data_IF_642437736542
#
_entry.id   IF_642437736542
#
_cell.length_a   1.000
_cell.length_b   1.000
_cell.length_c   1.000
_cell.angle_alpha   90.00
_cell.angle_beta   90.00
_cell.angle_gamma   90.00
#
_symmetry.space_group_name_H-M   'P 1'
#
loop_
_entity.id
_entity.type
_entity.pdbx_description
1 polymer ?
#
# COMPACT_ATOMS: atom_id res chain seq x y z
N UNK A 1 4.53 29.36 -11.66
CA UNK A 1 4.94 28.21 -11.19
C UNK A 1 5.79 27.67 -10.02
N UNK A 2 5.84 27.21 -8.93
CA UNK A 2 6.85 27.64 -8.08
C UNK A 2 7.88 26.60 -8.54
N UNK A 3 9.30 26.76 -8.77
CA UNK A 3 10.38 25.98 -9.77
C UNK A 3 10.88 24.84 -8.11
N UNK A 4 10.79 25.25 -7.19
CA UNK A 4 11.08 24.43 -5.97
C UNK A 4 10.14 23.44 -5.22
N UNK A 5 9.23 23.76 -5.15
CA UNK A 5 8.09 22.71 -4.51
C UNK A 5 7.64 21.92 -5.10
N UNK A 6 7.45 22.05 -6.51
CA UNK A 6 6.44 21.13 -7.18
C UNK A 6 7.42 19.41 -7.69
N UNK A 7 8.38 20.13 -7.38
CA UNK A 7 9.96 18.40 -7.83
C UNK A 7 10.13 17.74 -6.66
N UNK A 8 9.49 17.26 -5.82
CA UNK A 8 9.34 16.30 -5.27
C UNK A 8 8.25 16.17 -4.07
N UNK A 9 8.40 14.59 -3.51
CA UNK A 9 7.02 14.43 -2.80
C UNK A 9 7.62 14.16 -1.42
N UNK A 10 6.49 14.92 -0.39
CA UNK A 10 7.34 14.94 0.99
C UNK A 10 6.59 14.03 1.86
N UNK A 11 7.00 13.21 2.55
CA UNK A 11 6.31 11.68 3.38
C UNK A 11 6.34 12.03 4.97
N UNK A 12 5.08 12.37 5.68
CA UNK A 12 5.78 12.78 6.97
C UNK A 12 4.33 11.86 7.73
N UNK A 13 5.84 10.48 8.77
CA UNK A 13 4.79 9.70 9.56
C UNK A 13 4.95 9.50 10.80
N UNK A 14 3.73 9.87 11.91
CA UNK A 14 3.47 9.73 12.98
C UNK A 14 3.09 8.70 13.15
N UNK A 15 3.94 7.79 13.97
CA UNK A 15 3.91 6.20 14.64
C UNK A 15 3.12 6.48 16.39
N UNK A 16 1.70 6.41 16.82
CA UNK A 16 1.58 6.08 17.78
C UNK A 16 1.06 4.50 18.69
N UNK A 17 1.87 4.24 19.63
CA UNK A 17 1.83 3.22 20.02
C UNK A 17 0.58 3.49 21.40
N UNK A 18 -0.15 2.63 21.91
CA UNK A 18 -0.61 2.64 22.83
C UNK A 18 -0.89 1.82 23.69
N UNK A 19 -0.30 1.12 25.30
CA UNK A 19 -0.60 0.30 25.76
C UNK A 19 -1.49 0.49 26.90
N UNK A 20 -2.34 -0.30 27.04
CA UNK A 20 -3.41 -0.43 27.82
C UNK A 20 -3.47 -1.50 29.21
N UNK A 21 -3.32 -0.50 30.26
CA UNK A 21 -2.44 -0.92 31.41
C UNK A 21 -3.17 -2.07 32.05
N UNK A 22 -4.85 -1.84 32.09
CA UNK A 22 -5.55 -3.09 32.76
C UNK A 22 -5.59 -4.19 32.38
N UNK A 23 -5.24 -4.55 30.45
CA UNK A 23 -5.20 -5.60 29.70
C UNK A 23 -4.06 -5.94 29.45
N UNK A 24 -3.08 -5.40 28.76
CA UNK A 24 -1.90 -5.56 28.63
C UNK A 24 -1.43 -5.19 27.19
N UNK A 25 -2.59 -5.10 26.56
CA UNK A 25 -2.61 -5.19 25.01
C UNK A 25 -2.06 -3.83 24.31
N UNK A 26 -1.29 -4.15 23.43
CA UNK A 26 -0.79 -2.94 22.66
C UNK A 26 -1.29 -2.99 21.09
N UNK A 27 -1.94 -1.35 21.09
CA UNK A 27 -2.15 -1.12 19.82
C UNK A 27 -1.01 0.00 18.53
N UNK A 28 -1.09 -0.35 17.76
CA UNK A 28 0.00 0.96 16.98
C UNK A 28 -0.47 0.80 15.85
N UNK A 29 -0.46 2.53 15.65
CA UNK A 29 -1.44 3.71 15.01
C UNK A 29 -0.22 3.92 13.73
N UNK A 30 -0.47 3.91 12.59
CA UNK A 30 0.50 4.99 12.10
C UNK A 30 -0.09 5.94 11.30
N UNK A 31 -0.16 7.55 11.07
CA UNK A 31 -0.49 8.20 10.07
C UNK A 31 0.32 8.93 9.33
N UNK A 32 -0.05 8.73 8.06
CA UNK A 32 1.12 9.12 7.12
C UNK A 32 0.41 10.58 6.35
N UNK A 33 1.10 11.43 6.42
CA UNK A 33 0.80 12.81 5.54
C UNK A 33 1.61 12.67 4.47
N UNK A 34 0.98 12.68 3.36
CA UNK A 34 1.97 12.52 1.96
C UNK A 34 1.54 14.06 1.04
N UNK A 35 2.57 15.06 0.83
CA UNK A 35 2.37 15.68 -0.08
C UNK A 35 3.34 15.30 -1.24
N UNK A 36 2.68 15.82 -2.53
CA UNK A 36 2.72 15.26 -3.58
C UNK A 36 3.34 15.99 -4.52
N UNK A 37 4.46 15.84 -5.33
CA UNK A 37 4.81 16.53 -6.24
C UNK A 37 3.38 17.07 -7.26
N UNK A 38 3.30 18.00 -8.61
CA UNK A 38 2.86 18.35 -9.55
C UNK A 38 2.49 17.21 -10.29
N UNK A 39 1.32 16.81 -11.03
CA UNK A 39 0.65 16.30 -11.37
C UNK A 39 1.28 16.56 -13.18
N UNK A 40 1.35 17.62 -13.58
CA UNK A 40 1.43 18.13 -14.66
C UNK A 40 2.08 17.65 -15.35
N UNK A 41 1.52 17.57 -17.04
CA UNK A 41 2.48 16.48 -17.98
C UNK A 41 4.15 17.50 -17.93
N UNK A 42 5.05 16.42 -18.39
CA UNK A 42 6.88 17.63 -18.04
C UNK A 42 6.82 18.31 -19.84
N UNK A 43 5.74 17.89 -20.48
CA UNK A 43 6.25 18.51 -21.76
C UNK A 43 5.18 19.94 -21.45
N UNK A 44 5.28 20.43 -21.03
CA UNK A 44 4.13 21.74 -20.48
C UNK A 44 5.34 22.53 -19.96
N UNK A 45 6.31 21.71 -19.27
CA UNK A 45 7.25 22.47 -18.16
C UNK A 45 8.63 23.42 -19.24
N UNK A 46 8.57 22.97 -20.62
CA UNK A 46 9.91 23.31 -21.08
C UNK A 46 11.01 23.16 -20.74
N UNK A 47 10.96 22.02 -19.70
CA UNK A 47 12.26 21.78 -19.11
C UNK A 47 13.27 21.08 -20.20
N UNK A 48 14.46 21.63 -20.44
CA UNK A 48 15.54 20.88 -20.96
C UNK A 48 17.15 20.41 -20.02
N UNK A 49 17.66 19.61 -20.85
CA UNK A 49 18.79 18.75 -20.07
C UNK A 49 18.72 18.10 -18.50
N UNK A 50 19.38 18.02 -18.02
CA UNK A 50 19.24 17.55 -16.33
C UNK A 50 18.08 18.00 -15.87
N UNK A 51 17.46 19.02 -15.89
CA UNK A 51 16.09 19.04 -15.65
C UNK A 51 14.82 18.40 -16.12
N UNK A 52 15.03 17.94 -17.51
CA UNK A 52 14.32 17.32 -18.18
C UNK A 52 14.17 15.82 -17.31
N UNK A 53 15.40 15.18 -17.20
CA UNK A 53 15.88 14.19 -16.19
C UNK A 53 14.89 13.99 -15.13
N UNK A 54 15.01 15.32 -14.37
CA UNK A 54 14.41 15.41 -13.03
C UNK A 54 12.87 14.99 -13.02
N UNK A 55 12.26 15.87 -13.74
CA UNK A 55 11.09 16.19 -14.05
C UNK A 55 10.49 14.76 -14.69
N UNK A 56 10.82 13.96 -15.32
CA UNK A 56 11.03 12.63 -15.84
C UNK A 56 10.62 11.50 -14.59
N UNK A 57 11.62 11.58 -13.64
CA UNK A 57 11.75 10.67 -12.51
C UNK A 57 10.09 10.81 -11.61
N UNK A 58 10.21 12.46 -11.61
CA UNK A 58 8.82 13.16 -10.73
C UNK A 58 8.12 12.34 -11.27
N UNK A 59 7.55 12.44 -12.32
CA UNK A 59 6.43 11.76 -12.93
C UNK A 59 6.49 10.41 -13.22
N UNK A 60 7.49 10.02 -12.95
CA UNK A 60 7.34 8.27 -13.15
C UNK A 60 6.81 7.78 -12.04
N UNK A 61 7.35 8.89 -10.51
CA UNK A 61 6.36 8.13 -9.61
C UNK A 61 4.70 8.21 -9.65
N UNK A 62 4.46 9.37 -10.07
CA UNK A 62 3.02 9.71 -9.72
C UNK A 62 1.87 9.04 -11.09
N UNK A 63 2.91 8.38 -12.25
CA UNK A 63 2.12 7.83 -13.53
C UNK A 63 2.43 6.08 -12.69
N UNK A 64 3.43 6.02 -11.89
CA UNK A 64 3.11 4.32 -11.14
C UNK A 64 2.13 4.48 -10.36
N UNK A 65 1.61 5.56 -9.98
CA UNK A 65 0.52 5.73 -8.87
C UNK A 65 -0.39 5.75 -9.31
N UNK A 66 -1.25 6.12 -10.23
CA UNK A 66 -1.97 6.08 -11.26
C UNK A 66 -1.97 4.65 -12.24
N UNK A 67 -1.43 4.08 -12.46
CA UNK A 67 -1.14 2.27 -12.86
C UNK A 67 -1.32 1.35 -11.49
N UNK A 68 -1.04 1.79 -10.54
CA UNK A 68 -0.93 0.94 -8.86
C UNK A 68 -2.72 1.01 -8.99
N UNK A 69 -3.77 2.65 -8.80
CA UNK A 69 -5.05 2.51 -9.15
C UNK A 69 -5.57 1.87 -9.98
N UNK A 70 -5.20 2.35 -11.07
CA UNK A 70 -5.96 1.27 -12.16
C UNK A 70 -6.17 -0.37 -12.11
N UNK A 71 -4.81 -0.57 -11.87
CA UNK A 71 -4.66 -2.27 -11.35
C UNK A 71 -5.50 -2.62 -10.06
N UNK A 72 -5.58 -2.01 -9.36
CA UNK A 72 -6.46 -2.01 -8.21
C UNK A 72 -8.02 -2.22 -8.26
N UNK A 73 -8.38 -1.12 -9.56
CA UNK A 73 -9.56 -0.63 -9.55
C UNK A 73 -9.62 -1.88 -10.30
N UNK A 74 -8.91 -2.31 -11.43
CA UNK A 74 -9.81 -3.81 -12.68
C UNK A 74 -9.46 -4.82 -11.85
N UNK A 75 -9.23 -5.11 -10.70
CA UNK A 75 -8.93 -6.72 -9.52
C UNK A 75 -7.64 -7.54 -10.17
N UNK A 76 -6.83 -6.70 -10.67
CA UNK A 76 -5.69 -7.53 -11.33
C UNK A 76 -4.73 -8.08 -10.49
N UNK A 77 -4.50 -9.45 -10.19
CA UNK A 77 -3.71 -10.31 -9.06
C UNK A 77 -2.28 -9.59 -8.88
N UNK A 78 -2.03 -8.80 -9.90
CA UNK A 78 -0.22 -8.19 -9.89
C UNK A 78 -0.42 -6.70 -9.98
N UNK A 79 -0.05 -6.29 -8.69
CA UNK A 79 -0.43 -4.58 -8.43
C UNK A 79 1.42 -3.86 -8.43
N UNK A 80 1.81 -2.97 -9.47
CA UNK A 80 2.80 -2.66 -9.39
C UNK A 80 3.54 -2.13 -8.89
N UNK A 81 3.66 -2.24 -7.47
CA UNK A 81 3.92 -1.64 -6.10
C UNK A 81 5.45 -0.98 -6.30
N UNK A 82 6.29 -1.87 -7.06
CA UNK A 82 7.37 -2.28 -6.71
C UNK A 82 7.90 -0.83 -7.76
N UNK A 83 7.47 -0.43 -8.89
CA UNK A 83 7.67 0.26 -9.82
C UNK A 83 8.52 1.63 -9.68
N UNK A 84 7.75 2.24 -8.16
CA UNK A 84 8.24 3.45 -7.64
C UNK A 84 8.69 2.97 -5.94
N UNK A 85 9.36 3.83 -5.75
CA UNK A 85 9.89 3.94 -4.24
C UNK A 85 8.15 4.69 -3.04
N UNK A 86 7.55 5.63 -4.13
CA UNK A 86 6.59 6.35 -3.40
C UNK A 86 5.62 4.99 -3.76
N UNK A 87 5.17 4.12 -4.47
CA UNK A 87 3.83 3.23 -4.53
C UNK A 87 4.32 2.25 -3.13
N UNK A 88 5.95 1.60 -3.21
CA UNK A 88 5.87 0.83 -1.95
C UNK A 88 5.73 1.55 -1.06
N UNK A 89 6.04 2.62 -0.70
CA UNK A 89 5.68 3.12 1.16
C UNK A 89 4.45 3.18 0.69
N UNK A 90 3.65 3.60 -0.25
CA UNK A 90 1.95 3.78 0.13
C UNK A 90 1.34 2.41 -0.42
N UNK A 91 1.55 1.13 -0.32
CA UNK A 91 1.15 -0.35 -0.52
C UNK A 91 0.51 -0.51 0.63
N UNK A 92 0.20 -0.17 1.67
CA UNK A 92 -0.47 -0.27 2.70
C UNK A 92 -1.85 0.73 2.75
N UNK A 93 -2.04 1.79 1.97
CA UNK A 93 -2.92 3.41 1.78
C UNK A 93 -3.51 2.85 0.65
N UNK A 94 -3.45 1.89 -0.33
CA UNK A 94 -4.03 1.70 -1.45
C UNK A 94 -4.02 0.23 -1.70
N UNK A 95 -5.13 -0.64 -0.91
CA UNK A 95 -5.55 -1.82 -1.38
C UNK A 95 -4.92 -2.71 0.52
N UNK A 96 -4.13 -2.31 1.11
CA UNK A 96 -4.02 -2.71 2.03
C UNK A 96 -4.76 -2.30 3.14
N UNK A 97 -3.68 -2.19 4.53
CA UNK A 97 -4.71 -2.26 5.67
C UNK A 97 -4.11 -0.58 6.18
N UNK A 98 -4.84 -0.37 6.03
CA UNK A 98 -5.14 1.70 6.43
C UNK A 98 -6.40 2.51 6.11
N UNK A 99 -6.97 2.99 6.71
CA UNK A 99 -7.66 4.20 6.47
C UNK A 99 -7.12 4.89 5.37
N UNK A 100 -7.30 5.50 4.15
CA UNK A 100 -7.04 6.18 3.49
C UNK A 100 -8.00 7.43 3.09
N UNK A 101 -7.27 8.49 2.68
CA UNK A 101 -8.07 10.07 2.24
C UNK A 101 -7.00 10.42 1.06
N UNK A 102 -7.34 10.66 0.47
CA UNK A 102 -6.51 11.36 -0.87
C UNK A 102 -7.92 12.60 -1.15
N UNK A 103 -6.67 13.41 -0.64
CA UNK A 103 -7.51 14.99 -1.11
C UNK A 103 -6.72 15.66 -2.89
N UNK A 104 -7.93 15.54 -3.72
CA UNK A 104 -7.47 16.62 -5.08
C UNK A 104 -8.00 17.67 -5.18
N UNK A 105 -6.32 18.15 -5.27
CA UNK A 105 -6.78 19.64 -5.55
C UNK A 105 -6.40 19.99 -6.99
N UNK A 106 -7.44 20.69 -7.38
CA UNK A 106 -7.21 21.24 -8.78
C UNK A 106 -7.82 22.71 -9.20
N UNK A 107 -7.43 23.22 -10.09
CA UNK A 107 -7.60 24.97 -10.20
C UNK A 107 -8.61 24.83 -11.26
N UNK A 108 -9.60 25.72 -10.80
CA UNK A 108 -10.55 26.69 -11.70
C UNK A 108 -10.57 27.14 -12.88
N UNK A 109 -9.36 27.89 -12.94
CA UNK A 109 -8.80 28.35 -14.43
C UNK A 109 -9.31 27.54 -15.89
N UNK A 110 -9.76 28.10 -16.55
CA UNK A 110 -9.73 27.95 -17.82
C UNK A 110 -8.63 27.36 -18.58
N UNK A 111 -7.45 28.05 -18.13
CA UNK A 111 -6.40 27.41 -19.14
C UNK A 111 -5.62 26.26 -18.53
N UNK A 112 -6.73 25.86 -17.26
CA UNK A 112 -5.94 24.69 -16.55
C UNK A 112 -6.90 23.43 -16.76
N UNK A 113 -7.94 23.27 -17.89
CA UNK A 113 -8.92 22.71 -17.76
C UNK A 113 -8.48 21.15 -18.18
N UNK A 114 -7.37 20.91 -19.06
CA UNK A 114 -7.07 19.65 -19.25
C UNK A 114 -6.52 18.98 -18.12
N UNK A 115 -5.97 19.82 -17.07
CA UNK A 115 -5.26 19.12 -16.13
C UNK A 115 -6.18 18.67 -14.47
N UNK A 116 -6.96 20.14 -14.77
CA UNK A 116 -8.45 19.84 -14.06
C UNK A 116 -9.12 18.38 -14.01
N UNK A 117 -9.40 17.97 -15.51
CA UNK A 117 -9.81 16.73 -15.89
C UNK A 117 -9.02 15.79 -15.94
N UNK A 118 -8.10 15.82 -15.71
CA UNK A 118 -7.01 14.67 -15.51
C UNK A 118 -7.09 14.13 -13.78
N UNK A 119 -7.11 14.96 -13.06
CA UNK A 119 -6.94 15.10 -11.77
C UNK A 119 -8.49 14.86 -10.95
N UNK A 120 -9.55 15.26 -11.87
CA UNK A 120 -11.12 15.19 -11.31
C UNK A 120 -11.13 13.58 -12.03
N UNK A 121 -10.63 12.71 -12.95
CA UNK A 121 -10.61 11.47 -13.08
C UNK A 121 -9.91 10.85 -12.75
N UNK A 122 -8.45 10.91 -12.06
CA UNK A 122 -8.05 10.13 -10.84
C UNK A 122 -8.68 9.91 -10.06
N UNK A 123 -9.40 11.05 -9.57
CA UNK A 123 -9.88 11.03 -8.05
C UNK A 123 -11.43 9.89 -7.91
N UNK A 124 -12.21 9.97 -9.28
CA UNK A 124 -13.01 8.96 -9.55
C UNK A 124 -12.53 7.73 -9.36
N UNK A 125 -11.27 7.21 -10.40
CA UNK A 125 -10.78 5.81 -9.92
C UNK A 125 -10.07 5.70 -8.60
N UNK A 126 -9.51 6.59 -7.67
CA UNK A 126 -9.18 6.61 -6.88
C UNK A 126 -10.10 6.14 -5.67
N UNK A 127 -11.33 6.72 -5.85
CA UNK A 127 -12.76 6.50 -4.96
C UNK A 127 -12.78 5.04 -5.19
N UNK A 128 -12.46 4.32 -5.99
CA UNK A 128 -12.89 2.95 -6.05
C UNK A 128 -12.34 1.91 -5.26
N UNK A 129 -11.07 1.92 -4.85
CA UNK A 129 -10.20 1.18 -4.27
C UNK A 129 -10.54 1.03 -3.02
N UNK A 130 -10.81 -0.54 -2.70
CA UNK A 130 -11.33 -1.21 -1.41
C UNK A 130 -9.70 -1.05 -0.22
N UNK A 131 -9.88 -1.02 0.76
CA UNK A 131 -8.92 -1.22 1.72
C UNK A 131 -9.24 -2.34 2.86
N UNK A 132 -8.27 -3.17 3.15
CA UNK A 132 -8.66 -3.91 4.22
C UNK A 132 -8.16 -3.68 5.42
N UNK A 133 -9.32 -2.97 6.50
CA UNK A 133 -8.58 -2.41 7.66
C UNK A 133 -9.03 -3.26 8.22
N UNK A 134 -7.90 -3.41 9.13
CA UNK A 134 -7.79 -4.10 10.96
C UNK A 134 -6.98 -3.39 11.61
N UNK A 135 -7.58 -3.43 13.03
CA UNK A 135 -6.58 -3.02 14.10
C UNK A 135 -5.22 -3.80 14.17
N UNK A 136 -4.70 -2.63 13.71
CA UNK A 136 -2.86 -3.19 14.54
C UNK A 136 -3.14 -3.49 15.75
N UNK A 137 -3.53 -4.41 16.65
CA UNK A 137 -3.33 -5.05 18.10
C UNK A 137 -2.20 -6.15 18.29
N UNK A 138 -1.03 -5.93 18.87
CA UNK A 138 -0.32 -6.97 19.30
C UNK A 138 -0.74 -7.66 20.49
N UNK A 139 -0.57 -9.04 20.38
CA UNK A 139 -1.06 -10.07 21.56
C UNK A 139 -0.04 -10.08 22.72
N UNK A 140 -0.85 -10.04 23.65
CA UNK A 140 0.09 -10.35 24.83
C UNK A 140 1.28 -11.30 24.98
N UNK A 141 2.01 -11.61 25.97
CA UNK A 141 2.84 -12.90 26.07
C UNK A 141 1.86 -13.88 26.55
N UNK A 142 1.32 -13.90 26.65
CA UNK A 142 0.18 -15.46 26.96
C UNK A 142 -0.71 -15.36 26.14
N UNK A 143 -1.55 -14.64 25.55
CA UNK A 143 -1.83 -14.65 24.25
C UNK A 143 -1.20 -15.40 22.90
N UNK A 144 0.05 -14.87 22.94
CA UNK A 144 1.45 -15.82 22.15
C UNK A 144 1.15 -17.48 22.19
N UNK A 145 1.89 -17.74 23.68
CA UNK A 145 1.59 -18.53 23.89
C UNK A 145 0.74 -19.65 23.66
N UNK A 146 -0.54 -19.08 24.30
CA UNK A 146 -1.52 -20.11 24.10
C UNK A 146 -1.90 -20.23 22.74
N UNK A 147 -1.62 -19.27 21.63
CA UNK A 147 -1.86 -19.49 19.83
C UNK A 147 -0.52 -20.31 19.56
N UNK A 148 0.90 -20.07 20.27
CA UNK A 148 1.85 -20.76 19.95
C UNK A 148 1.57 -22.87 20.15
N UNK A 149 0.85 -22.87 21.54
CA UNK A 149 0.32 -23.81 22.03
C UNK A 149 -0.56 -24.88 20.98
N UNK A 150 -1.56 -23.65 20.56
CA UNK A 150 -2.30 -24.09 19.78
C UNK A 150 -1.80 -24.90 18.26
N UNK A 151 -1.10 -23.86 17.55
CA UNK A 151 -0.42 -24.38 16.46
C UNK A 151 0.24 -25.26 16.25
N UNK A 152 1.08 -25.50 17.84
CA UNK A 152 1.92 -26.92 18.11
C UNK A 152 1.43 -28.32 17.92
N UNK A 153 -0.12 -28.16 18.50
CA UNK A 153 -0.80 -29.13 19.07
C UNK A 153 -1.84 -29.66 17.46
N UNK A 154 -1.74 -28.29 16.14
CA UNK A 154 -2.05 -28.85 15.08
C UNK A 154 -1.33 -29.41 13.93
N UNK A 155 0.21 -28.81 14.32
CA UNK A 155 0.97 -29.42 13.53
C UNK A 155 1.02 -30.85 14.17
N UNK A 156 1.41 -31.68 15.53
CA UNK A 156 0.87 -32.82 15.65
C UNK A 156 0.16 -33.45 15.27
N UNK A 157 -1.19 -33.01 14.85
CA UNK A 157 -1.92 -33.52 14.34
C UNK A 157 -1.82 -33.96 13.22
N UNK A 158 -1.71 -32.55 11.98
CA UNK A 158 -0.82 -32.69 10.54
C UNK A 158 -0.24 -33.69 10.14
N UNK A 159 0.78 -33.80 11.44
CA UNK A 159 2.29 -34.96 11.45
C UNK A 159 1.56 -36.61 11.24
N UNK A 160 0.90 -36.61 12.32
CA UNK A 160 0.16 -37.96 12.44
C UNK A 160 -0.15 -38.23 11.05
N UNK A 161 -1.46 -37.26 10.45
CA UNK A 161 -1.97 -37.74 9.39
C UNK A 161 -0.68 -37.51 8.24
N UNK A 162 -0.26 -36.82 8.36
CA UNK A 162 0.65 -37.26 7.33
C UNK A 162 1.76 -38.53 7.37
N UNK A 163 2.47 -38.81 8.63
CA UNK A 163 2.36 -40.14 9.03
C UNK A 163 1.83 -41.69 8.86
N UNK A 164 0.50 -41.60 9.10
CA UNK A 164 -0.60 -42.21 8.26
C UNK A 164 -0.78 -42.55 6.98
N UNK A 165 -0.78 -41.33 5.81
CA UNK A 165 -0.70 -41.73 4.17
C UNK A 165 0.64 -42.07 4.36
N UNK A 166 1.30 -41.99 4.28
CA UNK A 166 2.66 -42.37 4.04
C UNK A 166 3.04 -43.73 4.35
N UNK A 167 2.03 -44.28 5.57
CA UNK A 167 2.31 -45.64 5.72
C UNK A 167 1.21 -46.62 4.48
N UNK A 168 0.46 -46.04 4.25
CA UNK A 168 -1.05 -46.17 3.34
C UNK A 168 -0.50 -46.31 2.00
N UNK A 169 0.57 -45.07 1.90
CA UNK A 169 1.29 -45.44 0.16
C UNK A 169 2.01 -46.45 0.62
N UNK A 170 2.59 -46.80 1.70
CA UNK A 170 3.75 -47.56 1.55
C UNK A 170 3.12 -49.10 1.55
N UNK A 171 1.81 -49.42 1.57
CA UNK A 171 1.30 -50.15 2.17
C UNK A 171 1.21 -50.64 0.35
N UNK A 172 -0.05 -50.07 -0.27
CA UNK A 172 0.01 -50.08 -2.13
C UNK A 172 0.72 -49.75 -2.47
N UNK A 173 1.50 -49.21 -2.40
CA UNK A 173 2.88 -49.39 -3.22
C UNK A 173 3.84 -50.65 -3.11
N UNK A 174 3.83 -51.54 -1.75
CA UNK A 174 4.18 -53.32 -1.75
C UNK A 174 3.87 -54.28 -1.93
N UNK A 175 2.02 -53.99 -2.38
CA UNK A 175 1.21 -55.04 -2.67
C UNK A 175 0.30 -55.51 -1.53
#
# INVERSE_FOLDING_TARGET
MNEHSSRSHSIFRICIQQNNRDTGKQLIGSLYLVDLAGSEKVSRSGAEGSTLDEAKNINKSLSTLGNVINALVEGNTHIPYRDSKLTRILQQSLGGNSKTIIIIAASPAASNEVETKSTLVFGVRAKTIKNQVVPNAQLTAEEWRRLYERELDRCKQLYSVMTNLDTEIRRWRNG
#
